data_IF_497963650887
#
_entry.id   IF_497963650887
#
_cell.length_a   1.000
_cell.length_b   1.000
_cell.length_c   1.000
_cell.angle_alpha   90.00
_cell.angle_beta   90.00
_cell.angle_gamma   90.00
#
_symmetry.space_group_name_H-M   'P 1'
#
loop_
_entity.id
_entity.type
_entity.pdbx_description
1 polymer ?
#
# COMPACT_ATOMS: atom_id res chain seq x y z
N UNK A 1 0.29 -3.98 0.82
CA UNK A 1 -1.08 -3.67 -0.18
C UNK A 1 -2.16 -4.36 0.56
N UNK A 2 -3.45 -4.24 0.34
CA UNK A 2 -4.03 -4.21 1.27
C UNK A 2 -4.30 -3.92 3.39
N UNK A 3 -4.51 -2.70 2.68
CA UNK A 3 -4.71 -1.54 3.55
C UNK A 3 -5.86 -1.81 4.82
N UNK A 4 -6.98 -1.68 3.91
CA UNK A 4 -7.96 -2.11 5.01
C UNK A 4 -8.31 -3.40 5.65
N UNK A 5 -7.50 -4.68 5.78
CA UNK A 5 -7.59 -5.50 6.30
C UNK A 5 -7.17 -5.33 7.86
N UNK A 6 -7.68 -6.12 8.52
CA UNK A 6 -7.22 -6.18 10.15
C UNK A 6 -5.34 -5.96 10.25
N UNK A 7 -4.34 -6.89 9.74
CA UNK A 7 -3.01 -6.53 9.28
C UNK A 7 -2.60 -5.52 9.01
N UNK A 8 -3.32 -5.19 7.61
CA UNK A 8 -3.13 -3.69 6.92
C UNK A 8 -3.58 -2.45 8.09
N UNK A 9 -4.26 -2.54 8.82
CA UNK A 9 -4.61 -1.66 9.14
C UNK A 9 -3.48 -1.36 10.94
N UNK A 10 -3.39 -2.32 11.20
CA UNK A 10 -1.86 -2.04 12.03
C UNK A 10 -0.87 -2.29 11.74
N UNK A 11 -0.32 -2.70 10.33
CA UNK A 11 0.72 -1.79 9.96
C UNK A 11 0.44 -1.08 9.66
N UNK A 12 -0.40 -0.13 8.98
CA UNK A 12 -0.28 1.43 8.24
C UNK A 12 -0.10 2.31 9.72
N UNK A 13 -0.19 2.11 11.07
CA UNK A 13 -0.46 2.77 11.99
C UNK A 13 1.20 2.35 12.58
N UNK A 14 1.08 1.52 12.81
CA UNK A 14 2.83 1.06 12.75
C UNK A 14 4.17 2.01 12.21
N UNK A 15 3.99 1.54 11.03
CA UNK A 15 4.73 2.11 10.04
C UNK A 15 4.77 3.58 10.11
N UNK A 16 3.58 4.73 10.48
CA UNK A 16 3.24 5.77 10.68
C UNK A 16 3.66 6.08 11.32
N UNK A 17 3.65 5.68 12.36
CA UNK A 17 4.62 6.31 13.78
C UNK A 17 6.12 5.47 14.37
N UNK A 18 6.01 5.06 13.28
CA UNK A 18 8.11 4.74 13.17
C UNK A 18 8.46 6.22 11.81
N UNK A 19 7.29 6.68 11.39
CA UNK A 19 8.17 7.82 10.95
C UNK A 19 8.33 7.72 9.11
N UNK A 20 7.42 6.40 8.59
CA UNK A 20 7.58 5.97 7.67
C UNK A 20 6.52 6.88 6.69
N UNK A 21 6.31 7.39 5.36
CA UNK A 21 5.75 7.33 4.48
C UNK A 21 4.99 6.11 3.54
N UNK A 22 3.41 5.76 4.54
CA UNK A 22 3.20 4.63 4.18
C UNK A 22 2.31 5.15 2.93
N UNK A 23 2.43 3.86 1.90
CA UNK A 23 1.80 3.81 0.81
C UNK A 23 1.06 2.47 0.67
N UNK A 24 -0.28 2.84 0.56
CA UNK A 24 -1.33 1.53 0.62
C UNK A 24 -2.20 1.46 -0.89
N UNK A 25 -2.83 0.24 -0.72
CA UNK A 25 -3.96 -0.12 -1.46
C UNK A 25 -5.12 -0.25 -0.58
N UNK A 26 -6.43 -0.41 -0.99
CA UNK A 26 -7.75 -0.59 -1.15
C UNK A 26 -8.78 -0.33 -1.89
N UNK A 27 -10.32 -0.66 -1.41
CA UNK A 27 -11.28 -0.40 -1.96
C UNK A 27 -11.37 1.53 -1.92
N UNK A 28 -11.77 2.32 -2.69
CA UNK A 28 -12.50 3.38 -2.67
C UNK A 28 -12.87 3.95 -1.45
N UNK A 29 -14.11 3.35 -0.51
CA UNK A 29 -14.70 3.23 0.53
C UNK A 29 -14.37 3.05 1.49
N UNK A 30 -13.22 2.54 1.84
CA UNK A 30 -12.12 2.06 2.69
C UNK A 30 -11.13 3.48 3.08
N UNK A 31 -10.80 4.38 1.80
CA UNK A 31 -9.68 5.26 1.71
C UNK A 31 -9.63 6.31 2.68
N UNK A 32 -10.70 6.48 3.06
CA UNK A 32 -10.77 7.36 4.56
C UNK A 32 -10.31 7.52 5.71
N UNK A 33 -10.51 5.59 6.10
CA UNK A 33 -10.49 4.54 6.90
C UNK A 33 -8.87 4.68 7.33
N UNK A 34 -7.87 4.05 5.88
CA UNK A 34 -6.98 3.96 5.86
C UNK A 34 -6.00 5.13 6.09
N UNK A 35 -6.36 6.07 5.38
CA UNK A 35 -5.93 7.78 5.75
C UNK A 35 -6.10 8.25 7.19
N UNK A 36 -6.86 8.12 8.46
CA UNK A 36 -7.04 7.99 9.19
C UNK A 36 -6.15 7.25 10.37
N UNK A 37 -5.87 5.99 9.79
CA UNK A 37 -4.73 5.56 10.42
C UNK A 37 -3.21 5.71 10.30
N UNK A 38 -3.18 6.71 9.15
CA UNK A 38 -1.86 7.19 9.13
C UNK A 38 -1.25 6.77 7.65
N UNK A 39 -1.99 6.10 6.40
CA UNK A 39 -2.11 6.30 5.36
C UNK A 39 -1.38 7.46 4.60
N UNK A 40 -0.68 8.12 4.18
CA UNK A 40 -0.05 9.33 3.43
C UNK A 40 -0.45 8.71 1.45
N UNK A 41 -0.12 7.98 1.07
CA UNK A 41 -0.53 7.34 -0.28
C UNK A 41 -1.55 6.13 -0.45
N UNK A 42 -2.90 6.60 -0.79
CA UNK A 42 -4.13 5.64 -0.68
C UNK A 42 -4.32 5.19 -2.44
N UNK A 43 -4.44 4.26 -2.88
CA UNK A 43 -4.78 3.42 -4.59
C UNK A 43 -5.56 2.40 -4.52
N UNK A 44 -6.92 2.59 -5.27
CA UNK A 44 -7.75 1.20 -5.81
C UNK A 44 -6.97 -0.12 -5.94
N UNK A 45 -6.63 -1.09 -5.18
CA UNK A 45 -5.79 -1.73 -5.64
C UNK A 45 -6.39 -3.13 -7.33
N UNK A 46 -8.06 -2.19 -8.02
CA UNK A 46 -8.66 -2.67 -9.26
C UNK A 46 -8.28 -1.65 -10.05
N UNK A 47 -7.21 -0.71 -10.17
CA UNK A 47 -6.67 -0.01 -10.97
C UNK A 47 -5.82 -0.94 -11.55
N UNK A 48 -5.47 -1.34 -13.07
CA UNK A 48 -4.54 -2.11 -13.55
C UNK A 48 -3.15 -1.20 -13.71
N UNK A 49 -3.40 -0.14 -13.12
CA UNK A 49 -2.12 0.70 -13.55
C UNK A 49 -1.38 1.42 -12.31
N UNK A 50 -1.97 0.34 -11.09
CA UNK A 50 -2.00 1.10 -9.73
C UNK A 50 -0.39 1.26 -9.04
N UNK A 51 0.81 0.02 -9.92
CA UNK A 51 1.98 -0.25 -9.49
C UNK A 51 2.94 0.93 -10.25
N UNK A 52 2.34 1.53 -11.39
CA UNK A 52 3.19 2.50 -11.79
C UNK A 52 2.85 3.89 -11.62
N UNK A 53 1.81 4.03 -11.07
CA UNK A 53 0.78 5.32 -10.20
C UNK A 53 1.79 5.40 -8.79
N UNK A 54 1.62 4.28 -8.07
CA UNK A 54 2.52 4.24 -7.03
C UNK A 54 4.13 4.86 -7.00
N UNK A 55 4.55 3.64 -8.25
CA UNK A 55 5.92 4.53 -8.53
C UNK A 55 6.40 6.08 -8.69
N UNK A 56 5.21 6.58 -9.05
CA UNK A 56 5.12 8.03 -9.65
C UNK A 56 5.32 8.81 -8.60
N UNK A 57 4.97 8.36 -7.76
CA UNK A 57 4.88 9.49 -5.79
C UNK A 57 5.75 9.13 -5.42
N UNK A 58 6.42 7.26 -4.86
CA UNK A 58 6.77 6.83 -4.48
C UNK A 58 8.22 5.70 -4.78
N UNK A 59 9.10 6.53 -5.55
CA UNK A 59 9.97 5.78 -6.35
C UNK A 59 11.28 4.84 -5.89
N UNK A 60 11.20 5.20 -4.28
CA UNK A 60 12.47 4.66 -3.88
C UNK A 60 11.50 3.66 -2.21
N UNK A 61 10.36 2.50 -3.21
CA UNK A 61 9.81 1.57 -2.11
C UNK A 61 10.68 0.42 -1.82
N UNK A 62 11.62 0.48 -0.98
CA UNK A 62 12.43 -0.49 0.04
C UNK A 62 11.99 -1.86 0.82
N UNK A 63 10.39 -1.04 1.02
CA UNK A 63 9.60 -2.09 1.82
C UNK A 63 8.42 -2.46 1.89
N UNK A 64 7.74 -4.02 1.28
CA UNK A 64 6.60 -4.43 0.94
C UNK A 64 6.07 -5.36 2.09
N UNK A 65 5.04 -5.19 2.22
CA UNK A 65 3.82 -5.70 2.96
C UNK A 65 2.87 -6.12 2.52
N UNK A 66 2.71 -7.41 1.99
CA UNK A 66 1.52 -7.97 1.52
C UNK A 66 0.60 -8.62 1.90
N UNK A 67 -0.82 -8.14 2.79
CA UNK A 67 -1.74 -8.99 3.61
C UNK A 67 -2.52 -9.72 2.56
N UNK A 68 -2.41 -10.01 1.40
CA UNK A 68 -3.48 -10.32 0.73
C UNK A 68 -2.89 -11.62 0.29
N UNK A 69 -1.99 -11.45 -0.32
CA UNK A 69 -0.62 -12.64 -0.42
C UNK A 69 -1.53 -13.86 -1.73
N UNK A 70 -1.71 -12.94 -2.90
CA UNK A 70 -2.82 -13.58 -4.15
C UNK A 70 -2.08 -13.22 -5.83
N UNK A 71 -2.47 -13.92 -6.20
CA UNK A 71 -2.00 -13.84 -7.80
C UNK A 71 -1.99 -12.22 -8.34
N UNK A 72 -2.97 -11.32 -7.99
CA UNK A 72 -2.98 -9.96 -8.54
C UNK A 72 -2.30 -9.01 -7.21
N UNK A 73 -2.23 -9.42 -6.05
CA UNK A 73 -1.59 -8.29 -4.79
C UNK A 73 0.01 -8.47 -5.08
N UNK A 74 0.61 -10.23 -5.12
CA UNK A 74 2.23 -9.96 -4.72
C UNK A 74 2.80 -9.98 -6.12
N UNK A 75 2.20 -10.00 -7.42
CA UNK A 75 3.19 -9.51 -8.99
C UNK A 75 2.43 -7.70 -8.56
N UNK A 76 1.93 -7.56 -8.00
CA UNK A 76 1.73 -5.83 -7.95
C UNK A 76 2.72 -5.16 -7.06
N UNK A 77 2.61 -5.66 -5.62
CA UNK A 77 3.62 -5.52 -4.49
C UNK A 77 4.89 -5.37 -5.37
N UNK A 78 5.44 -6.87 -5.92
CA UNK A 78 6.93 -6.57 -6.38
C UNK A 78 7.28 -5.97 -7.80
N UNK A 79 6.27 -5.79 -8.88
CA UNK A 79 6.23 -4.18 -9.06
C UNK A 79 6.25 -2.99 -8.64
N UNK A 80 5.74 -2.81 -7.84
CA UNK A 80 5.71 -1.47 -6.88
C UNK A 80 7.28 -1.19 -6.43
N UNK A 81 7.52 -2.43 -5.80
CA UNK A 81 8.93 -2.14 -4.95
C UNK A 81 10.17 -1.80 -5.61
N UNK A 82 10.89 -1.35 -5.44
CA UNK A 82 12.47 -0.91 -6.00
C UNK A 82 12.67 -2.08 -5.87
N UNK A 83 13.41 -2.86 -7.06
CA UNK A 83 14.72 -4.06 -7.30
C UNK A 83 16.17 -3.42 -6.91
N UNK A 84 16.60 -4.13 -5.69
CA UNK A 84 18.06 -3.48 -5.74
C UNK A 84 18.77 -4.98 -6.89
#
# INVERSE_FOLDING_TARGET
>A
MGGSTSVGLYSIQIASLYGFDVVTTCSPHNAELVRSYGAKYVFDYKDEKVAEEIRKVAPNIYHVFDTVGNQGSSPTASIAARLV
#
